data_IF_014029961224
#
_entry.id   IF_014029961224
#
_cell.length_a   1.000
_cell.length_b   1.000
_cell.length_c   1.000
_cell.angle_alpha   90.00
_cell.angle_beta   90.00
_cell.angle_gamma   90.00
#
_symmetry.space_group_name_H-M   'P 1'
#
loop_
_entity.id
_entity.type
_entity.pdbx_description
1 polymer ?
#
# COMPACT_ATOMS: atom_id res chain seq x y z
N UNK A 1 2.31 4.88 1.14
CA UNK A 1 1.97 6.56 1.67
C UNK A 1 2.76 6.70 3.23
N UNK A 2 2.97 6.15 3.93
CA UNK A 2 3.90 6.83 5.24
C UNK A 2 5.00 6.95 5.08
N UNK A 3 6.16 6.49 3.98
CA UNK A 3 7.29 6.36 2.98
C UNK A 3 7.14 7.38 2.37
N UNK A 4 5.80 7.83 1.77
CA UNK A 4 6.12 9.23 0.77
C UNK A 4 6.71 10.83 0.92
N UNK A 5 6.70 11.23 2.51
CA UNK A 5 7.38 12.32 2.74
C UNK A 5 9.08 11.92 2.99
N UNK A 6 9.47 11.06 3.29
CA UNK A 6 10.71 10.59 2.68
C UNK A 6 11.43 10.20 1.58
N UNK A 7 10.79 10.66 0.72
CA UNK A 7 11.00 9.69 -0.57
C UNK A 7 11.34 11.16 -1.53
N UNK A 8 12.52 10.87 -1.79
CA UNK A 8 13.06 12.03 -2.91
C UNK A 8 12.90 11.48 -4.61
N UNK A 9 11.66 12.45 -5.23
CA UNK A 9 11.99 12.06 -6.22
C UNK A 9 12.33 12.13 -7.71
N UNK A 10 13.64 12.76 -7.25
CA UNK A 10 14.22 13.23 -8.41
C UNK A 10 15.78 12.32 -8.23
N UNK A 11 15.74 12.12 -6.87
CA UNK A 11 17.14 11.04 -6.90
C UNK A 11 16.21 9.34 -6.81
N UNK A 12 15.29 9.33 -6.82
CA UNK A 12 14.54 7.58 -6.50
C UNK A 12 15.09 7.37 -5.33
N UNK A 13 15.45 7.92 -4.16
CA UNK A 13 15.79 7.39 -2.65
C UNK A 13 14.90 7.59 -1.69
N UNK A 14 14.46 7.05 -0.57
CA UNK A 14 14.29 6.91 0.68
C UNK A 14 15.13 7.23 1.58
N UNK A 15 14.73 8.50 2.25
CA UNK A 15 15.93 8.80 3.02
C UNK A 15 15.63 8.61 4.78
N UNK A 16 15.74 7.53 5.33
CA UNK A 16 14.93 7.45 7.06
C UNK A 16 15.96 8.11 7.53
N UNK A 17 15.69 8.88 8.59
CA UNK A 17 16.38 9.00 9.74
C UNK A 17 15.88 8.66 10.98
N UNK A 18 17.18 7.81 12.11
CA UNK A 18 17.05 7.02 12.87
C UNK A 18 17.47 7.54 14.12
N UNK A 19 18.03 7.92 14.06
CA UNK A 19 18.53 9.13 15.41
C UNK A 19 18.77 10.43 15.16
N UNK A 20 19.66 11.86 15.69
CA UNK A 20 19.99 13.04 15.15
C UNK A 20 21.02 12.69 13.94
N UNK A 21 22.10 11.47 14.17
CA UNK A 21 23.15 11.77 13.19
C UNK A 21 23.09 10.72 11.94
N UNK A 22 22.46 10.13 12.33
CA UNK A 22 22.21 8.70 11.52
C UNK A 22 21.10 8.39 10.67
N UNK A 23 21.30 8.73 9.23
CA UNK A 23 20.65 8.06 8.28
C UNK A 23 20.39 6.82 7.11
N UNK A 24 19.46 6.38 6.79
CA UNK A 24 19.56 5.18 5.88
C UNK A 24 18.80 5.50 4.74
N UNK A 25 19.54 6.05 3.50
CA UNK A 25 19.62 5.75 2.30
C UNK A 25 19.38 4.53 1.36
N UNK A 26 18.01 3.97 1.05
CA UNK A 26 17.48 3.03 0.52
C UNK A 26 17.29 3.92 -1.19
N UNK A 27 17.88 3.35 -1.92
CA UNK A 27 18.29 4.04 -3.46
C UNK A 27 16.78 2.67 -4.33
N UNK A 28 15.92 3.06 -4.57
CA UNK A 28 14.96 2.26 -5.26
C UNK A 28 15.54 1.30 -6.02
N UNK A 29 16.64 1.75 -6.71
CA UNK A 29 17.87 0.40 -7.46
C UNK A 29 17.81 -0.99 -6.67
N UNK A 30 17.47 -0.74 -5.36
CA UNK A 30 18.42 -2.02 -4.63
C UNK A 30 17.31 -2.98 -4.37
N UNK A 31 15.50 -2.05 -4.71
CA UNK A 31 14.66 -3.33 -4.92
C UNK A 31 14.96 -3.88 -6.11
N UNK A 32 15.47 -3.57 -7.07
CA UNK A 32 15.80 -4.14 -8.29
C UNK A 32 16.02 -5.90 -8.35
N UNK A 33 17.10 -5.89 -7.45
CA UNK A 33 17.84 -7.48 -7.11
C UNK A 33 16.57 -7.87 -6.03
N UNK A 34 15.52 -7.54 -5.11
CA UNK A 34 14.76 -8.00 -4.79
C UNK A 34 13.78 -8.66 -5.70
N UNK A 35 13.30 -7.69 -6.77
CA UNK A 35 12.59 -8.22 -7.52
C UNK A 35 12.17 -7.21 -8.75
N UNK A 36 12.27 -7.26 -10.01
CA UNK A 36 12.29 -6.56 -11.56
C UNK A 36 11.26 -5.73 -11.53
N UNK A 37 9.96 -6.30 -11.56
CA UNK A 37 8.90 -5.81 -12.17
C UNK A 37 7.98 -5.15 -11.22
N UNK A 38 8.01 -4.96 -9.87
CA UNK A 38 7.55 -4.21 -8.99
C UNK A 38 7.84 -2.35 -8.70
N UNK A 39 9.06 -2.45 -9.04
CA UNK A 39 9.85 -0.88 -8.78
C UNK A 39 9.15 -0.09 -9.99
N UNK A 40 9.76 -0.42 -11.16
CA UNK A 40 8.36 0.49 -11.74
C UNK A 40 7.44 0.95 -11.60
N UNK A 41 6.06 0.44 -11.17
CA UNK A 41 5.10 0.84 -10.48
C UNK A 41 5.24 1.07 -9.49
N UNK A 42 6.24 0.80 -7.92
CA UNK A 42 6.17 1.87 -7.32
C UNK A 42 7.29 3.37 -8.12
N UNK A 43 7.56 3.32 -8.75
CA UNK A 43 8.57 4.74 -9.57
C UNK A 43 7.27 5.63 -10.17
N UNK A 44 6.18 5.38 -10.82
CA UNK A 44 4.78 5.72 -11.46
C UNK A 44 4.01 6.42 -10.57
N UNK A 45 3.90 5.37 -8.99
CA UNK A 45 2.83 5.69 -8.16
C UNK A 45 3.83 7.09 -7.16
N UNK A 46 4.97 7.30 -6.83
CA UNK A 46 5.66 7.76 -6.31
C UNK A 46 6.10 9.29 -6.90
N UNK A 47 5.93 9.15 -8.31
CA UNK A 47 6.38 10.38 -9.24
C UNK A 47 4.63 10.69 -9.66
N UNK A 48 4.07 10.36 -9.44
CA UNK A 48 2.74 10.84 -9.34
C UNK A 48 1.74 11.48 -7.91
N UNK A 49 2.36 10.88 -7.10
CA UNK A 49 1.98 11.48 -5.81
C UNK A 49 2.61 12.53 -5.18
N UNK A 50 3.94 12.15 -5.03
CA UNK A 50 4.49 13.46 -4.21
C UNK A 50 4.72 14.65 -4.85
N UNK A 51 4.42 15.11 -5.92
CA UNK A 51 3.64 16.73 -6.26
C UNK A 51 2.61 17.22 -5.90
N UNK A 52 1.67 16.23 -5.59
CA UNK A 52 0.40 16.69 -5.13
C UNK A 52 0.20 16.50 -4.01
N UNK A 53 1.30 15.95 -2.98
CA UNK A 53 1.08 16.14 -1.51
C UNK A 53 2.06 17.78 -0.97
N UNK A 54 3.05 18.27 -1.32
CA UNK A 54 3.29 19.51 -0.92
C UNK A 54 4.31 19.19 0.22
N UNK A 55 4.57 17.98 0.81
CA UNK A 55 4.95 17.73 1.69
C UNK A 55 3.75 18.12 2.86
N UNK A 56 2.85 18.15 2.94
CA UNK A 56 1.62 18.90 3.63
C UNK A 56 1.43 17.16 4.36
N UNK A 57 1.46 17.07 5.96
CA UNK A 57 1.06 16.03 7.22
C UNK A 57 -0.64 15.72 6.75
N UNK A 58 -1.11 16.83 6.83
CA UNK A 58 -2.62 16.74 6.66
C UNK A 58 -3.44 15.82 5.65
N UNK A 59 -3.09 16.82 4.40
CA UNK A 59 -3.10 16.27 3.01
C UNK A 59 -3.04 14.39 3.24
N UNK A 60 -1.64 13.69 3.35
CA UNK A 60 -1.16 12.72 3.46
C UNK A 60 -2.02 12.10 4.57
N UNK A 61 -2.21 12.17 5.64
CA UNK A 61 -3.19 12.08 6.61
C UNK A 61 -4.09 11.33 6.17
N UNK A 62 -5.09 12.32 5.92
CA UNK A 62 -6.57 12.37 5.16
C UNK A 62 -6.41 10.86 4.04
N UNK A 63 -5.54 11.50 3.40
CA UNK A 63 -5.83 10.18 1.96
C UNK A 63 -5.48 9.06 2.33
N UNK A 64 -4.47 8.60 3.86
CA UNK A 64 -4.60 7.56 4.14
C UNK A 64 -5.59 6.78 5.09
N UNK A 65 -6.01 7.84 5.66
CA UNK A 65 -7.55 7.02 6.09
C UNK A 65 -8.45 7.37 4.68
N UNK A 66 -8.76 8.15 4.23
CA UNK A 66 -9.45 7.29 2.75
C UNK A 66 -9.19 6.15 2.01
N UNK A 67 -7.67 5.80 2.33
CA UNK A 67 -7.44 4.92 1.59
C UNK A 67 -7.56 3.13 3.05
N UNK A 68 -7.61 3.59 3.95
CA UNK A 68 -7.74 2.74 5.46
C UNK A 68 -9.12 2.18 5.25
N UNK A 69 -10.25 3.12 4.70
CA UNK A 69 -11.35 2.94 4.90
C UNK A 69 -12.32 2.77 3.24
N UNK A 70 -11.56 1.50 2.71
CA UNK A 70 -11.43 1.13 1.29
C UNK A 70 -12.96 0.23 1.86
N UNK A 71 -14.21 0.48 0.50
CA UNK A 71 -15.37 -0.22 1.51
C UNK A 71 -15.33 -1.79 0.44
N UNK A 72 -14.19 -2.07 -0.93
CA UNK A 72 -13.93 -3.09 -1.09
C UNK A 72 -13.16 -4.10 -0.64
N UNK A 73 -12.71 -4.08 0.56
CA UNK A 73 -11.55 -4.99 1.09
C UNK A 73 -12.49 -6.42 1.23
N UNK A 74 -11.86 -7.26 1.10
CA UNK A 74 -12.44 -8.97 1.39
C UNK A 74 -12.65 -8.78 3.34
N UNK A 75 -13.65 -9.84 2.96
CA UNK A 75 -14.04 -10.56 5.01
C UNK A 75 -14.43 -8.60 5.01
N UNK A 76 -14.94 -7.64 4.86
CA UNK A 76 -15.46 -6.86 5.09
C UNK A 76 -17.06 -6.93 5.79
N UNK A 77 -17.30 -6.72 7.05
CA UNK A 77 -18.45 -6.85 7.92
C UNK A 77 -19.21 -5.81 8.15
N UNK A 78 -18.80 -4.62 7.89
CA UNK A 78 -19.70 -3.44 8.17
C UNK A 78 -19.33 -2.40 7.06
N UNK A 79 -19.81 -2.87 5.63
CA UNK A 79 -19.93 -1.74 4.39
C UNK A 79 -20.28 -0.55 4.93
N UNK A 80 -21.35 -0.31 5.10
CA UNK A 80 -21.73 0.97 5.05
C UNK A 80 -21.64 1.95 6.30
N UNK A 81 -20.69 1.41 7.57
CA UNK A 81 -20.06 1.98 8.23
C UNK A 81 -18.43 2.55 7.32
N UNK A 82 -17.88 1.97 6.50
CA UNK A 82 -17.13 2.23 5.78
C UNK A 82 -16.98 3.11 4.93
N UNK A 83 -18.21 2.76 4.10
CA UNK A 83 -18.27 4.26 3.25
C UNK A 83 -18.59 5.37 3.72
N UNK A 84 -19.41 5.81 4.91
CA UNK A 84 -19.68 6.66 5.75
C UNK A 84 -18.47 7.06 5.93
N UNK A 85 -17.13 6.55 6.44
CA UNK A 85 -16.18 6.86 6.90
C UNK A 85 -15.61 7.13 6.19
N UNK A 86 -15.12 7.26 5.17
CA UNK A 86 -14.47 7.28 3.53
C UNK A 86 -15.18 8.86 2.80
N UNK A 87 -16.55 8.41 2.49
CA UNK A 87 -16.64 9.34 2.29
C UNK A 87 -16.80 11.53 3.49
N UNK A 88 -16.93 10.96 4.69
CA UNK A 88 -16.78 12.09 5.72
C UNK A 88 -15.21 12.26 5.52
N UNK A 89 -13.96 11.60 5.62
CA UNK A 89 -12.61 11.77 5.57
C UNK A 89 -12.26 12.66 3.87
N UNK A 90 -12.76 12.26 2.75
CA UNK A 90 -12.87 12.79 1.54
C UNK A 90 -13.80 13.99 1.73
N UNK A 91 -14.62 14.48 1.98
CA UNK A 91 -15.15 15.59 2.29
C UNK A 91 -14.45 16.55 3.38
N UNK A 92 -13.85 16.15 4.38
CA UNK A 92 -12.68 16.96 5.16
C UNK A 92 -11.42 16.96 4.57
N UNK A 93 -11.03 16.26 3.24
CA UNK A 93 -9.97 16.70 2.72
C UNK A 93 -10.17 17.65 1.38
N UNK A 94 -11.36 17.90 0.98
CA UNK A 94 -11.79 18.87 0.07
C UNK A 94 -11.77 20.34 0.80
N UNK A 95 -12.73 19.80 1.89
CA UNK A 95 -12.62 21.62 2.80
C UNK A 95 -11.58 21.94 2.97
N UNK A 96 -10.04 20.59 3.43
CA UNK A 96 -8.62 21.45 4.03
C UNK A 96 -8.52 21.86 2.62
N UNK A 97 -8.57 20.83 1.16
CA UNK A 97 -7.76 21.71 0.09
C UNK A 97 -8.47 23.50 0.10
N UNK A 98 -9.53 23.52 -0.03
CA UNK A 98 -10.83 24.48 -0.21
C UNK A 98 -9.95 25.81 0.54
N UNK A 99 -10.15 25.53 1.97
CA UNK A 99 -9.04 26.44 2.93
C UNK A 99 -7.93 26.91 2.27
N UNK A 100 -7.30 26.02 1.97
CA UNK A 100 -5.31 26.16 1.67
C UNK A 100 -5.53 27.05 0.70
N UNK A 101 -5.72 26.76 -0.84
CA UNK A 101 -5.96 26.66 -1.79
C UNK A 101 -6.68 28.33 -2.31
N UNK A 102 -7.96 28.25 -1.68
CA UNK A 102 -8.79 29.55 -1.55
C UNK A 102 -9.41 30.25 -2.60
N UNK A 103 -9.38 29.19 -3.77
CA UNK A 103 -9.99 28.68 -5.22
C UNK A 103 -10.89 27.61 -4.87
N UNK A 104 -11.99 27.76 -5.79
CA UNK A 104 -12.70 26.30 -6.04
C UNK A 104 -12.34 25.52 -7.26
N UNK A 105 -12.02 25.72 -7.77
CA UNK A 105 -11.30 25.50 -9.36
C UNK A 105 -9.53 24.62 -9.00
N UNK A 106 -8.91 25.47 -8.22
CA UNK A 106 -7.74 24.78 -7.67
C UNK A 106 -7.79 23.69 -6.84
N UNK A 107 -8.74 23.75 -5.83
CA UNK A 107 -8.87 22.66 -5.16
C UNK A 107 -9.58 21.51 -5.13
N UNK A 108 -10.61 21.64 -6.39
CA UNK A 108 -11.24 20.84 -6.82
C UNK A 108 -9.57 20.11 -8.05
N UNK A 109 -9.05 20.50 -8.51
CA UNK A 109 -8.41 20.09 -9.36
C UNK A 109 -6.91 18.83 -8.50
N UNK A 110 -6.62 19.93 -7.45
CA UNK A 110 -6.07 18.94 -6.53
C UNK A 110 -6.37 17.92 -6.08
N UNK A 111 -7.70 18.03 -5.25
CA UNK A 111 -8.62 16.60 -4.96
C UNK A 111 -8.37 15.56 -5.94
N UNK A 112 -9.08 16.15 -6.88
CA UNK A 112 -9.23 15.01 -8.31
C UNK A 112 -7.99 14.36 -8.48
N UNK A 113 -6.78 15.02 -8.48
CA UNK A 113 -5.19 14.70 -9.26
C UNK A 113 -4.87 13.30 -8.34
N UNK A 114 -4.99 14.34 -6.80
CA UNK A 114 -4.70 13.07 -5.60
C UNK A 114 -5.58 11.77 -5.05
N UNK A 115 -7.12 11.80 -5.44
CA UNK A 115 -7.82 10.73 -5.80
C UNK A 115 -7.28 9.55 -6.65
N UNK A 116 -6.98 10.15 -8.07
CA UNK A 116 -6.71 9.55 -9.39
C UNK A 116 -5.40 8.82 -9.27
N UNK A 117 -4.56 8.84 -8.10
CA UNK A 117 -3.62 8.04 -7.63
C UNK A 117 -3.90 7.06 -7.15
N UNK A 118 -5.32 6.84 -6.17
CA UNK A 118 -5.46 5.93 -5.14
C UNK A 118 -5.66 4.23 -6.20
N UNK A 119 -5.97 4.24 -7.46
CA UNK A 119 -5.75 3.03 -8.34
C UNK A 119 -4.32 3.07 -8.92
N UNK A 120 -3.98 3.19 -8.77
CA UNK A 120 -1.91 2.91 -9.02
C UNK A 120 -1.39 2.78 -7.39
N UNK A 121 -1.87 3.10 -6.59
CA UNK A 121 -2.10 2.66 -5.13
C UNK A 121 -2.10 0.96 -5.29
N UNK A 122 -3.66 1.23 -5.30
CA UNK A 122 -3.61 -0.29 -5.17
C UNK A 122 -3.43 -1.25 -5.87
N UNK A 123 -2.69 -0.95 -7.34
CA UNK A 123 -2.25 -1.56 -8.56
C UNK A 123 -0.52 -2.06 -7.85
N UNK A 124 -0.23 -1.36 -7.31
CA UNK A 124 1.09 -1.54 -7.00
C UNK A 124 0.88 -2.42 -5.35
N UNK A 125 -0.08 -2.06 -4.62
CA UNK A 125 0.06 -2.92 -3.59
C UNK A 125 -0.52 -4.51 -3.48
N UNK A 126 -1.55 -4.50 -4.96
CA UNK A 126 -1.82 -6.12 -5.17
C UNK A 126 -0.55 -6.48 -5.91
N UNK A 127 0.08 -6.37 -7.00
CA UNK A 127 1.21 -6.71 -7.53
C UNK A 127 2.49 -7.01 -6.24
N UNK A 128 2.65 -5.86 -5.44
CA UNK A 128 3.55 -6.48 -4.00
C UNK A 128 2.92 -7.77 -2.99
N UNK A 129 1.87 -7.70 -3.01
CA UNK A 129 1.55 -8.56 -2.05
C UNK A 129 1.41 -10.21 -3.02
N UNK A 130 1.33 -10.25 -4.22
CA UNK A 130 1.15 -11.30 -5.21
C UNK A 130 2.96 -11.84 -5.36
N UNK A 131 3.81 -10.82 -5.01
CA UNK A 131 5.86 -10.73 -5.11
C UNK A 131 5.65 -11.24 -3.59
N UNK A 132 4.79 -11.18 -2.50
CA UNK A 132 5.58 -11.67 -1.14
C UNK A 132 4.91 -12.83 -0.88
N UNK A 133 3.94 -13.33 -1.80
CA UNK A 133 2.97 -15.14 -1.83
C UNK A 133 4.20 -15.52 -2.02
N UNK A 134 4.95 -15.15 -2.98
CA UNK A 134 6.10 -16.08 -4.06
C UNK A 134 7.44 -16.35 -3.17
N UNK A 135 7.45 -15.71 -2.02
CA UNK A 135 9.01 -15.57 -1.24
C UNK A 135 9.06 -16.66 -0.15
N UNK A 136 9.81 -16.98 -0.09
CA UNK A 136 10.33 -18.61 0.64
C UNK A 136 9.96 -17.62 1.72
N UNK A 137 9.34 -18.62 3.06
CA UNK A 137 8.93 -17.71 4.63
C UNK A 137 10.32 -17.66 5.41
N UNK A 138 11.12 -18.52 4.95
CA UNK A 138 12.01 -19.02 5.71
C UNK A 138 12.97 -17.81 5.51
N UNK A 139 13.19 -17.26 4.37
CA UNK A 139 13.89 -16.07 4.30
C UNK A 139 13.11 -14.55 4.96
N UNK A 140 11.98 -14.82 5.75
CA UNK A 140 11.42 -13.58 6.47
C UNK A 140 11.61 -13.67 7.96
N UNK A 141 12.28 -12.75 8.57
CA UNK A 141 12.60 -13.30 10.13
C UNK A 141 10.72 -13.32 10.48
N UNK A 142 10.35 -12.22 10.41
CA UNK A 142 9.54 -11.24 11.36
C UNK A 142 8.17 -12.31 11.34
N UNK A 143 7.53 -13.03 11.98
CA UNK A 143 6.21 -13.77 12.08
C UNK A 143 4.66 -12.73 11.73
N UNK A 144 5.35 -11.46 11.96
CA UNK A 144 3.93 -10.34 11.80
C UNK A 144 4.18 -9.90 10.37
N UNK A 145 5.20 -10.39 9.33
CA UNK A 145 5.04 -9.99 8.24
C UNK A 145 4.77 -11.21 7.45
N UNK A 146 4.96 -12.52 7.80
CA UNK A 146 4.13 -13.98 7.31
C UNK A 146 2.93 -13.78 7.44
N UNK A 147 2.71 -13.51 8.44
CA UNK A 147 1.33 -13.25 8.93
C UNK A 147 -0.17 -12.41 7.74
N UNK A 148 0.42 -11.47 7.87
CA UNK A 148 0.35 -10.14 7.10
C UNK A 148 0.23 -10.36 5.59
N UNK A 149 1.24 -11.48 5.13
CA UNK A 149 1.53 -11.40 3.15
C UNK A 149 0.96 -12.83 3.55
N UNK A 150 0.01 -14.07 3.95
CA UNK A 150 0.17 -15.09 3.94
C UNK A 150 1.30 -16.18 3.79
N UNK A 151 2.74 -15.82 4.09
CA UNK A 151 3.49 -16.53 3.65
C UNK A 151 3.36 -17.86 4.42
N UNK A 152 2.90 -19.10 3.53
CA UNK A 152 2.58 -20.39 4.09
C UNK A 152 3.90 -20.86 4.21
N UNK A 153 4.46 -21.60 5.60
CA UNK A 153 5.44 -22.54 6.16
C UNK A 153 5.34 -23.94 5.26
N UNK A 154 6.64 -23.85 5.05
CA UNK A 154 5.93 -25.26 4.32
C UNK A 154 5.90 -26.67 4.97
N UNK A 155 5.66 -26.64 6.13
CA UNK A 155 4.88 -27.46 7.09
C UNK A 155 3.02 -27.58 6.36
N UNK A 156 2.75 -26.43 6.23
CA UNK A 156 1.06 -26.19 5.63
C UNK A 156 0.67 -27.31 4.43
N UNK A 157 1.74 -27.31 3.71
CA UNK A 157 1.66 -28.32 2.34
C UNK A 157 1.00 -30.09 2.51
N UNK A 158 1.75 -30.07 3.54
CA UNK A 158 1.25 -31.31 4.28
C UNK A 158 -0.60 -32.01 4.81
N UNK A 159 -0.94 -31.06 5.07
CA UNK A 159 -2.44 -31.19 5.77
C UNK A 159 -3.18 -31.22 4.93
N UNK A 160 -3.40 -30.87 3.13
CA UNK A 160 -4.08 -30.57 2.75
C UNK A 160 -3.85 -31.90 1.68
N UNK A 161 -2.78 -32.51 1.46
CA UNK A 161 -2.77 -33.92 0.70
C UNK A 161 -3.74 -35.25 0.95
N UNK A 162 -3.87 -35.48 2.57
CA UNK A 162 -4.09 -36.47 3.53
C UNK A 162 -5.69 -36.29 3.12
N UNK A 163 -6.45 -35.45 3.43
CA UNK A 163 -8.01 -35.22 2.85
C UNK A 163 -8.04 -35.93 1.52
N UNK A 164 -7.57 -36.33 0.42
CA UNK A 164 -7.79 -36.61 -0.97
C UNK A 164 -7.54 -37.83 -0.83
N UNK A 165 -6.71 -38.99 -0.65
CA UNK A 165 -6.38 -39.96 -0.21
C UNK A 165 -7.39 -40.99 0.38
N UNK A 166 -8.37 -40.53 1.16
CA UNK A 166 -8.97 -41.24 1.96
C UNK A 166 -10.66 -41.37 0.75
N UNK A 167 -11.07 -40.78 0.08
CA UNK A 167 -11.69 -40.65 -0.93
C UNK A 167 -11.77 -41.87 -1.87
N UNK A 168 -10.81 -41.70 -2.66
CA UNK A 168 -10.27 -42.78 -3.80
C UNK A 168 -10.32 -44.44 -3.40
N UNK A 169 -10.63 -44.62 -1.86
CA UNK A 169 -10.35 -46.05 -1.89
C UNK A 169 -11.88 -46.88 -1.91
N UNK A 170 -12.45 -46.50 -2.09
CA UNK A 170 -13.92 -46.52 -2.02
C UNK A 170 -15.17 -46.88 -3.25
N UNK A 171 -14.19 -47.22 -4.80
CA UNK A 171 -14.67 -47.36 -5.58
C UNK A 171 -14.02 -48.17 -6.27
N UNK A 172 -13.71 -49.43 -5.80
CA UNK A 172 -13.58 -50.72 -6.71
C UNK A 172 -14.23 -51.78 -6.31
#
# INVERSE_FOLDING_TARGET
MRSVPNYDCIHDNWTFVMDNENSITVNVELMRYFRRNVNHWFKIFFHSICPQLDNDPIVLNLLTAIILFTPNRPNLIHHEAVILQQQIYTYLLKRYLLLRYGRDSESEDKLRKLLDTLPALKEVSDRHRKNCEETDPEVVPFRLLRELFDLKSRGDKQGDRDHNIHHNLLVN
#
